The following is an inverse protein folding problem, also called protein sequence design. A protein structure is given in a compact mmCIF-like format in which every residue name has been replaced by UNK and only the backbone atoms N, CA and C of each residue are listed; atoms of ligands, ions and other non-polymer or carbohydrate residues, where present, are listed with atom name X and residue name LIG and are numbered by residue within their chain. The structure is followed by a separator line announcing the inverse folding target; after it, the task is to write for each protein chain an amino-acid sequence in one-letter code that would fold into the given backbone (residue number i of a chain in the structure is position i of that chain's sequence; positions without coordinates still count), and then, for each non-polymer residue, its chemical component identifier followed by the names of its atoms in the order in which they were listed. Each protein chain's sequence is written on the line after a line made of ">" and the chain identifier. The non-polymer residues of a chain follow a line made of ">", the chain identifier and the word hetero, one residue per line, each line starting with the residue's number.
data_IF_267865963828
#
_entry.id   IF_267865963828
#
_cell.length_a   1.000
_cell.length_b   1.000
_cell.length_c   1.000
_cell.angle_alpha   90.00
_cell.angle_beta   90.00
_cell.angle_gamma   90.00
#
_symmetry.space_group_name_H-M   'P 1'
#
loop_
_entity.id
_entity.type
_entity.pdbx_description
1 polymer ?
#
# COMPACT_ATOMS: atom_id res chain seq x y z
N UNK A 1 16.62 -30.22 11.11
CA UNK A 1 16.41 -29.03 10.43
C UNK A 1 17.08 -28.66 9.16
N UNK A 2 15.95 -28.34 8.09
CA UNK A 2 16.73 -28.53 6.72
C UNK A 2 18.10 -27.53 6.43
N UNK A 3 19.20 -27.53 5.90
CA UNK A 3 20.11 -26.53 5.89
C UNK A 3 19.65 -25.41 4.27
N UNK A 4 19.09 -25.88 3.70
CA UNK A 4 18.18 -25.37 2.80
C UNK A 4 17.73 -24.02 2.23
N UNK A 5 17.53 -23.08 3.76
CA UNK A 5 16.49 -22.34 3.91
C UNK A 5 17.48 -21.13 4.12
N UNK A 6 18.80 -21.24 4.61
CA UNK A 6 19.80 -19.99 4.17
C UNK A 6 20.59 -19.75 3.14
N UNK A 7 20.54 -20.72 2.21
CA UNK A 7 20.92 -19.56 1.11
C UNK A 7 19.81 -18.87 0.54
N UNK A 8 18.88 -19.45 0.46
CA UNK A 8 17.82 -18.24 0.03
C UNK A 8 17.62 -17.21 0.75
N UNK A 9 17.79 -16.88 1.52
CA UNK A 9 17.49 -15.92 3.00
C UNK A 9 18.58 -15.37 2.43
N UNK A 10 19.95 -15.90 2.38
CA UNK A 10 20.93 -14.82 1.88
C UNK A 10 21.44 -14.45 0.58
N UNK A 11 20.91 -15.40 -0.75
CA UNK A 11 20.47 -14.55 -1.98
C UNK A 11 19.42 -13.35 -1.96
N UNK A 12 17.77 -13.20 -1.00
CA UNK A 12 17.54 -12.33 -1.15
C UNK A 12 18.20 -10.85 -0.44
N UNK A 13 18.83 -11.46 0.47
CA UNK A 13 19.44 -10.44 1.28
C UNK A 13 20.37 -9.92 0.15
N UNK A 14 20.99 -10.27 -0.54
CA UNK A 14 21.92 -9.73 -1.29
C UNK A 14 21.52 -9.15 -2.69
N UNK A 15 20.41 -9.47 -3.09
CA UNK A 15 19.87 -9.10 -3.69
C UNK A 15 19.17 -7.54 -3.69
N UNK A 16 18.78 -7.61 -2.19
CA UNK A 16 18.12 -6.41 -1.39
C UNK A 16 18.96 -5.29 -1.29
N UNK A 17 20.43 -6.13 -0.77
CA UNK A 17 22.08 -4.53 -0.85
C UNK A 17 22.24 -4.35 -2.08
N UNK A 18 21.67 -5.15 -2.91
CA UNK A 18 22.46 -4.28 -4.54
C UNK A 18 21.66 -3.55 -5.04
N UNK A 19 20.21 -3.33 -4.84
CA UNK A 19 19.25 -2.62 -5.16
C UNK A 19 19.51 -1.54 -4.12
N UNK A 20 19.64 -1.40 -3.16
CA UNK A 20 20.10 0.19 -2.25
C UNK A 20 20.94 0.87 -2.79
N UNK A 21 22.27 -0.03 -3.23
CA UNK A 21 23.38 0.93 -3.65
C UNK A 21 23.51 1.37 -5.34
N UNK A 22 22.40 0.99 -5.83
CA UNK A 22 21.78 1.32 -7.27
C UNK A 22 21.22 3.06 -7.13
N UNK A 23 20.75 3.27 -6.27
CA UNK A 23 19.82 4.31 -6.20
C UNK A 23 18.60 3.83 -6.02
N UNK A 24 18.07 2.61 -6.60
CA UNK A 24 16.94 2.03 -6.15
C UNK A 24 16.52 1.68 -4.89
N UNK A 25 16.98 3.04 -4.25
CA UNK A 25 16.48 2.92 -2.85
C UNK A 25 14.45 2.41 -2.32
N UNK A 26 14.79 1.41 -1.13
CA UNK A 26 13.73 1.12 -1.12
C UNK A 26 12.61 2.11 -0.91
N UNK A 27 10.95 2.11 -1.29
CA UNK A 27 10.41 3.36 -1.12
C UNK A 27 10.32 3.75 0.11
N UNK A 28 10.85 5.07 1.06
CA UNK A 28 10.29 5.43 2.05
C UNK A 28 9.11 5.37 2.88
N UNK A 29 7.89 4.70 1.52
CA UNK A 29 6.65 4.27 1.89
C UNK A 29 5.97 3.31 0.83
N UNK A 30 5.38 2.17 1.07
CA UNK A 30 4.96 1.11 1.38
C UNK A 30 3.77 1.29 -0.41
N UNK A 31 3.25 2.57 0.16
CA UNK A 31 2.42 3.67 -0.62
C UNK A 31 2.74 4.71 -1.72
N UNK A 32 1.93 4.41 -2.64
CA UNK A 32 2.27 5.94 -3.61
C UNK A 32 1.72 6.97 -2.51
N UNK A 33 1.84 9.07 -3.15
CA UNK A 33 1.36 9.51 -2.18
C UNK A 33 -0.36 9.50 -2.66
N UNK A 34 -0.45 9.05 -4.27
CA UNK A 34 -2.10 8.96 -4.55
C UNK A 34 -2.76 8.28 -3.51
N UNK A 35 -1.58 6.83 -3.39
CA UNK A 35 -2.69 5.53 -2.59
C UNK A 35 -3.08 5.81 -1.06
N UNK A 36 -1.88 6.55 -0.56
CA UNK A 36 -2.01 6.90 0.63
C UNK A 36 -3.44 7.60 1.23
N UNK A 37 -3.43 9.30 -0.27
CA UNK A 37 -4.78 10.03 -0.06
C UNK A 37 -6.25 9.50 -0.34
N UNK A 38 -6.26 8.46 -0.95
CA UNK A 38 -7.41 7.73 -0.93
C UNK A 38 -7.23 7.15 0.01
N UNK A 39 -6.33 6.19 1.04
CA UNK A 39 -6.50 5.19 2.13
C UNK A 39 -6.90 6.19 3.20
N UNK A 40 -6.73 7.43 3.11
CA UNK A 40 -7.03 8.85 4.40
C UNK A 40 -8.38 8.94 4.21
N UNK A 41 -9.18 9.07 2.71
CA UNK A 41 -10.20 9.65 2.53
C UNK A 41 -11.00 8.07 2.60
N UNK A 42 -10.55 7.19 2.60
CA UNK A 42 -11.45 5.70 3.12
C UNK A 42 -11.82 5.41 4.59
N UNK A 43 -10.52 6.03 5.73
CA UNK A 43 -10.83 5.88 6.73
C UNK A 43 -11.74 7.40 7.48
N UNK A 44 -11.97 8.17 7.02
CA UNK A 44 -12.76 9.60 6.70
C UNK A 44 -13.95 8.93 6.28
N UNK A 45 -14.49 7.91 5.81
CA UNK A 45 -15.91 7.34 5.59
C UNK A 45 -16.39 7.48 4.47
N UNK A 46 -15.39 8.02 3.22
CA UNK A 46 -16.23 8.71 2.15
C UNK A 46 -16.40 7.43 0.77
N UNK A 47 -17.15 8.02 0.73
CA UNK A 47 -17.50 6.64 -0.74
C UNK A 47 -16.64 6.55 -2.23
N UNK A 48 -16.38 5.74 -2.67
CA UNK A 48 -15.92 6.14 -4.31
C UNK A 48 -15.91 7.40 -4.84
N UNK A 49 -17.42 7.28 -4.95
CA UNK A 49 -17.61 8.39 -5.71
C UNK A 49 -16.93 9.93 -5.31
N UNK A 50 -17.79 10.02 -3.87
CA UNK A 50 -17.18 11.19 -3.21
C UNK A 50 -15.51 11.45 -3.32
N UNK A 51 -14.91 10.37 -3.15
CA UNK A 51 -13.01 10.13 -3.47
C UNK A 51 -12.90 10.79 -4.56
N UNK A 52 -13.03 10.35 -5.64
CA UNK A 52 -13.49 10.88 -7.13
C UNK A 52 -13.65 12.14 -7.30
N UNK A 53 -15.00 12.60 -6.72
CA UNK A 53 -14.84 14.16 -6.72
C UNK A 53 -14.22 14.67 -6.23
N UNK A 54 -13.69 14.29 -5.05
CA UNK A 54 -12.69 15.08 -4.02
C UNK A 54 -11.47 14.91 -5.11
N UNK A 55 -10.93 14.14 -5.25
CA UNK A 55 -9.49 14.37 -6.29
C UNK A 55 -9.70 14.81 -7.75
N UNK A 56 -10.63 14.70 -8.20
CA UNK A 56 -10.63 15.23 -9.45
C UNK A 56 -10.20 14.39 -10.29
N UNK A 57 -10.77 12.84 -9.98
CA UNK A 57 -10.74 11.84 -10.68
C UNK A 57 -11.83 10.60 -11.43
N UNK A 58 -11.84 9.57 -12.13
CA UNK A 58 -12.49 8.77 -12.36
C UNK A 58 -12.98 8.16 -10.94
N UNK A 59 -14.00 7.31 -10.76
CA UNK A 59 -14.16 5.93 -9.65
C UNK A 59 -13.79 4.98 -10.25
N UNK A 60 -13.49 4.63 -11.02
CA UNK A 60 -12.80 3.70 -12.04
C UNK A 60 -11.08 3.65 -11.31
N UNK A 61 -10.56 5.06 -11.44
CA UNK A 61 -9.21 5.60 -11.05
C UNK A 61 -9.25 5.36 -9.62
N UNK A 62 -10.19 5.70 -8.94
CA UNK A 62 -10.39 5.58 -7.41
C UNK A 62 -10.40 4.00 -6.82
N UNK A 63 -10.83 2.75 -7.44
CA UNK A 63 -10.66 1.45 -7.77
C UNK A 63 -9.72 1.06 -8.32
N UNK A 64 -9.09 1.41 -9.26
CA UNK A 64 -7.82 0.90 -9.31
C UNK A 64 -6.28 1.33 -8.53
N UNK A 65 -6.64 2.30 -7.50
CA UNK A 65 -5.77 2.76 -6.71
C UNK A 65 -6.19 1.78 -5.41
N UNK A 66 -7.26 1.33 -4.86
CA UNK A 66 -7.33 1.03 -4.14
C UNK A 66 -7.31 -0.80 -4.43
N UNK A 67 -7.25 -1.06 -5.35
CA UNK A 67 -6.43 -2.72 -5.96
C UNK A 67 -4.93 -2.99 -5.55
N UNK A 68 -4.74 -1.76 -6.32
CA UNK A 68 -3.31 -1.47 -6.06
C UNK A 68 -2.39 -1.71 -4.71
N UNK A 69 -3.37 -1.13 -3.72
CA UNK A 69 -2.82 -0.50 -2.30
C UNK A 69 -3.55 -1.70 -1.24
N UNK A 70 -4.61 -2.76 -1.96
CA UNK A 70 -4.85 -4.05 -1.68
C UNK A 70 -3.51 -5.03 -1.55
N UNK A 71 -3.20 -4.84 -2.97
CA UNK A 71 -2.19 -6.23 -3.27
C UNK A 71 -0.66 -5.42 -2.50
N UNK A 72 -0.52 -3.88 -2.72
CA UNK A 72 0.69 -3.66 -1.83
C UNK A 72 1.06 -3.97 -0.32
N UNK A 73 -0.81 -3.81 0.37
CA UNK A 73 -0.26 -4.12 1.36
C UNK A 73 -1.16 -5.94 1.91
N UNK A 74 -1.00 -6.48 0.81
CA UNK A 74 -1.22 -7.79 0.76
C UNK A 74 -2.68 -7.70 1.78
N UNK A 75 -3.88 -7.03 1.68
CA UNK A 75 -4.86 -7.42 1.66
C UNK A 75 -6.14 -7.68 0.63
N UNK A 76 -6.98 -8.61 1.62
CA UNK A 76 -7.61 -9.48 0.36
C UNK A 76 -8.99 -8.59 0.52
N UNK A 77 -9.74 -7.73 0.77
CA UNK A 77 -10.54 -7.05 0.37
C UNK A 77 -11.23 -5.54 0.62
N UNK A 78 -12.12 -5.01 0.18
CA UNK A 78 -12.11 -3.36 0.75
C UNK A 78 -12.63 -3.53 2.37
N UNK A 79 -13.34 -4.59 2.36
CA UNK A 79 -13.31 -4.32 3.80
C UNK A 79 -12.03 -4.24 5.31
N UNK A 80 -10.80 -5.06 4.72
CA UNK A 80 -9.61 -5.40 5.49
C UNK A 80 -9.40 -4.12 4.79
N UNK A 81 -9.34 -3.47 4.17
CA UNK A 81 -8.73 -2.07 3.16
C UNK A 81 -9.36 -0.63 4.35
N UNK A 82 -10.77 -0.81 4.44
CA UNK A 82 -11.09 -0.13 5.75
C UNK A 82 -10.87 -0.30 7.02
N UNK A 83 -11.07 -1.11 7.39
CA UNK A 83 -10.73 -1.66 8.92
C UNK A 83 -9.09 -1.03 8.89
N UNK A 84 -8.48 -1.43 8.21
CA UNK A 84 -6.61 -0.99 7.89
C UNK A 84 -6.46 0.29 8.06
N UNK A 85 -7.56 0.75 7.20
CA UNK A 85 -7.05 2.42 7.08
C UNK A 85 -7.45 2.96 8.55
N UNK A 86 -8.81 2.93 8.72
CA UNK A 86 -9.44 3.25 10.16
C UNK A 86 -8.09 3.05 11.88
N UNK A 87 -7.51 2.13 11.46
CA UNK A 87 -6.09 1.23 12.64
C UNK A 87 -5.14 2.50 12.16
N UNK A 88 -4.49 2.58 11.01
CA UNK A 88 -3.59 3.14 10.61
C UNK A 88 -3.67 5.23 10.66
N UNK A 89 -4.83 5.36 10.46
CA UNK A 89 -5.10 7.23 10.07
C UNK A 89 -5.90 6.83 11.52
N UNK A 90 -4.50 7.74 12.54
CA UNK A 90 -5.45 7.64 13.43
C UNK A 90 -6.38 9.34 13.64
N UNK A 91 -7.57 8.73 13.53
CA UNK A 91 -8.54 10.07 13.11
C UNK A 91 -8.55 10.56 14.17
N UNK A 92 -7.73 11.61 14.55
CA UNK A 92 -7.85 12.58 15.42
C UNK A 92 -9.13 13.65 15.09
N UNK A 93 -10.15 13.92 16.22
CA UNK A 93 -11.18 14.72 15.82
C UNK A 93 -11.08 16.02 15.40
#
# INVERSE_FOLDING_TARGET
>A
MSPFYAGAVSALIREFLHRTQRGDGLPDTILTPREEEVLKLIAEGYSAREIAKTLGISAKTVDQHRTNTLQKLGLRDRLALTRYAIRICRIEP
#
